data_IF_254529897904
#
_entry.id   IF_254529897904
#
_cell.length_a   1.000
_cell.length_b   1.000
_cell.length_c   1.000
_cell.angle_alpha   90.00
_cell.angle_beta   90.00
_cell.angle_gamma   90.00
#
_symmetry.space_group_name_H-M   'P 1'
#
loop_
_entity.id
_entity.type
_entity.pdbx_description
1 polymer ?
#
# COMPACT_ATOMS: atom_id res chain seq x y z
N UNK A 1 -46.57 -7.78 -4.52
CA UNK A 1 -45.76 -7.10 -3.64
C UNK A 1 -44.89 -7.74 -3.30
N UNK A 2 -43.67 -8.47 -3.54
CA UNK A 2 -42.76 -9.60 -3.17
C UNK A 2 -41.74 -9.11 -4.24
N UNK A 3 -40.59 -7.95 -4.42
CA UNK A 3 -39.70 -7.78 -5.14
C UNK A 3 -39.19 -6.59 -4.31
N UNK A 4 -38.86 -6.51 -3.35
CA UNK A 4 -37.96 -5.99 -2.55
C UNK A 4 -36.58 -6.49 -1.61
N UNK A 5 -36.94 -7.71 -1.03
CA UNK A 5 -36.20 -7.94 -0.69
C UNK A 5 -34.62 -9.29 -0.87
N UNK A 6 -35.18 -10.25 -2.13
CA UNK A 6 -34.17 -10.69 -3.04
C UNK A 6 -33.01 -10.23 -3.90
N UNK A 7 -33.20 -8.73 -4.12
CA UNK A 7 -32.44 -7.81 -4.54
C UNK A 7 -31.52 -7.23 -3.61
N UNK A 8 -31.91 -7.46 -2.18
CA UNK A 8 -30.75 -7.11 -1.18
C UNK A 8 -29.63 -8.13 -0.96
N UNK A 9 -29.74 -9.58 -0.90
CA UNK A 9 -29.39 -10.34 -1.00
C UNK A 9 -28.10 -10.83 -2.30
N UNK A 10 -28.58 -10.39 -3.46
CA UNK A 10 -27.65 -10.72 -4.70
C UNK A 10 -26.72 -9.32 -4.68
N UNK A 11 -27.24 -8.18 -4.23
CA UNK A 11 -25.88 -7.06 -3.83
C UNK A 11 -24.84 -7.06 -2.86
N UNK A 12 -25.11 -7.83 -1.86
CA UNK A 12 -24.14 -8.32 -0.58
C UNK A 12 -23.64 -9.28 -1.15
N UNK A 13 -24.01 -10.54 -1.57
CA UNK A 13 -23.10 -11.30 -2.50
C UNK A 13 -21.75 -10.80 -3.59
N UNK A 14 -22.56 -10.19 -4.22
CA UNK A 14 -21.61 -9.38 -4.92
C UNK A 14 -20.87 -8.16 -4.23
N UNK A 15 -20.93 -8.16 -3.42
CA UNK A 15 -19.69 -7.13 -2.46
C UNK A 15 -18.93 -8.05 -1.98
N UNK A 16 -19.55 -9.29 -1.20
CA UNK A 16 -18.63 -10.39 -1.07
C UNK A 16 -17.46 -10.75 -1.83
N UNK A 17 -18.01 -11.13 -3.02
CA UNK A 17 -17.11 -11.89 -4.46
C UNK A 17 -15.83 -10.67 -4.73
N UNK A 18 -16.49 -9.06 -4.53
CA UNK A 18 -15.33 -8.40 -4.63
C UNK A 18 -14.51 -7.92 -3.69
N UNK A 19 -14.65 -8.21 -2.29
CA UNK A 19 -13.75 -8.21 -1.15
C UNK A 19 -12.86 -9.26 -1.36
N UNK A 20 -13.41 -10.42 -1.59
CA UNK A 20 -12.62 -11.87 -1.27
C UNK A 20 -11.34 -11.44 -2.48
N UNK A 21 -11.80 -11.10 -3.72
CA UNK A 21 -10.81 -10.69 -5.20
C UNK A 21 -10.09 -9.93 -4.82
N UNK A 22 -10.20 -9.42 -3.85
CA UNK A 22 -9.12 -7.64 -3.66
C UNK A 22 -8.25 -8.56 -2.61
N UNK A 23 -8.25 -8.99 -2.00
CA UNK A 23 -7.18 -9.80 -0.96
C UNK A 23 -6.18 -11.03 -1.22
N UNK A 24 -6.18 -11.60 -2.48
CA UNK A 24 -5.98 -12.14 -2.95
C UNK A 24 -4.28 -12.31 -3.60
N UNK A 25 -3.40 -11.03 -3.40
CA UNK A 25 -2.37 -10.85 -3.87
C UNK A 25 -1.66 -10.07 -3.41
N UNK A 26 -1.48 -10.10 -2.05
CA UNK A 26 -0.10 -9.94 -1.11
C UNK A 26 0.57 -11.22 -1.54
N UNK A 27 1.91 -10.47 -2.29
CA UNK A 27 3.17 -11.38 -2.97
C UNK A 27 3.51 -11.74 -1.12
N UNK A 28 3.85 -12.99 -0.92
CA UNK A 28 4.33 -13.97 0.18
C UNK A 28 5.39 -13.18 1.06
N UNK A 29 6.61 -12.37 0.71
CA UNK A 29 7.84 -12.05 0.73
C UNK A 29 8.11 -11.19 0.93
N UNK A 30 8.73 -10.01 1.84
CA UNK A 30 8.80 -8.76 2.52
C UNK A 30 9.99 -8.30 1.66
N UNK A 31 10.42 -7.64 1.19
CA UNK A 31 11.67 -7.54 0.72
C UNK A 31 12.55 -6.71 1.72
N UNK A 32 12.14 -6.03 3.15
CA UNK A 32 13.20 -5.65 4.17
C UNK A 32 13.17 -7.07 4.96
N UNK A 33 12.28 -7.77 5.30
CA UNK A 33 12.50 -9.21 6.17
C UNK A 33 13.47 -10.18 5.31
N UNK A 34 13.59 -9.98 4.06
CA UNK A 34 14.25 -11.04 2.96
C UNK A 34 15.83 -10.61 3.64
N UNK A 35 15.92 -9.28 3.36
CA UNK A 35 17.16 -8.68 3.01
C UNK A 35 17.93 -8.48 5.00
N UNK A 36 16.74 -8.74 5.79
CA UNK A 36 17.10 -8.09 6.98
C UNK A 36 17.27 -6.97 7.50
N UNK A 37 16.66 -5.74 6.61
CA UNK A 37 17.23 -4.30 7.04
C UNK A 37 16.05 -3.87 7.35
N UNK A 38 16.21 -2.70 7.96
CA UNK A 38 14.60 -1.67 9.10
C UNK A 38 15.07 -0.50 7.09
N UNK A 39 13.79 0.10 7.15
CA UNK A 39 13.93 1.03 6.01
C UNK A 39 14.41 2.40 7.27
N UNK A 40 15.33 3.21 6.52
CA UNK A 40 15.68 4.61 7.02
C UNK A 40 15.61 5.78 5.75
N UNK A 41 15.08 6.81 6.76
CA UNK A 41 15.13 7.97 5.68
C UNK A 41 16.34 8.27 5.16
N UNK A 42 17.45 8.17 5.76
CA UNK A 42 19.23 8.23 5.03
C UNK A 42 19.23 7.62 3.91
N UNK A 43 18.47 6.99 3.51
CA UNK A 43 18.86 5.73 2.30
C UNK A 43 17.42 6.17 1.28
N UNK A 44 17.26 7.48 0.56
CA UNK A 44 16.41 7.95 -0.29
C UNK A 44 16.47 7.10 -2.07
N UNK A 45 17.49 6.21 -1.95
CA UNK A 45 17.47 5.57 -3.00
C UNK A 45 16.51 4.45 -2.95
N UNK A 46 16.48 3.70 -1.67
CA UNK A 46 15.68 2.38 -1.39
C UNK A 46 14.36 2.65 -1.38
N UNK A 47 13.90 4.03 -0.97
CA UNK A 47 11.92 4.74 -0.17
C UNK A 47 11.98 5.30 -2.19
N UNK A 48 12.55 5.76 -2.97
CA UNK A 48 11.82 6.19 -3.62
C UNK A 48 11.19 4.76 -4.67
N UNK A 49 11.97 3.44 -4.76
CA UNK A 49 11.07 2.38 -5.14
C UNK A 49 9.23 1.88 -4.44
N UNK A 50 9.45 2.90 -3.27
CA UNK A 50 8.01 2.56 -3.00
C UNK A 50 7.12 3.79 -2.93
N UNK A 51 7.70 4.92 -4.04
CA UNK A 51 6.75 5.97 -4.19
C UNK A 51 6.50 5.75 -5.80
N UNK A 52 4.83 6.10 -5.82
CA UNK A 52 4.77 6.25 -7.45
C UNK A 52 5.33 7.72 -7.62
N UNK A 53 5.35 7.39 -9.45
CA UNK A 53 5.51 8.80 -10.33
C UNK A 53 5.43 9.96 -9.60
N UNK A 54 4.25 10.24 -9.40
CA UNK A 54 3.77 11.57 -8.65
C UNK A 54 4.32 11.79 -7.29
N UNK A 55 4.99 10.89 -6.52
CA UNK A 55 5.79 11.30 -5.30
C UNK A 55 4.65 10.60 -4.02
N UNK A 56 3.49 10.15 -4.53
CA UNK A 56 2.64 9.32 -3.58
C UNK A 56 3.23 7.79 -3.46
N UNK A 57 3.28 7.77 -1.53
CA UNK A 57 3.16 6.71 -1.28
C UNK A 57 2.65 5.00 -2.00
N UNK A 58 3.45 3.99 -2.26
CA UNK A 58 3.16 3.20 -2.57
C UNK A 58 1.67 2.20 -1.89
N UNK A 59 0.20 1.80 -2.30
CA UNK A 59 -0.32 1.30 -1.12
C UNK A 59 0.19 -0.56 -0.89
N UNK A 60 0.29 -1.36 0.15
CA UNK A 60 0.68 -2.51 0.75
C UNK A 60 0.75 -3.24 -0.16
N UNK A 61 -0.60 -3.36 -0.96
CA UNK A 61 -0.56 -4.29 -1.99
C UNK A 61 0.51 -4.72 -3.16
N UNK A 62 0.51 -3.32 -3.56
CA UNK A 62 1.69 -3.43 -4.27
C UNK A 62 2.81 -3.11 -4.34
N UNK A 63 2.92 -3.03 -2.72
CA UNK A 63 4.96 -3.19 -2.62
C UNK A 63 5.00 -4.18 -2.40
N UNK A 64 4.28 -5.10 -1.81
CA UNK A 64 4.26 -6.23 -1.33
C UNK A 64 5.46 -6.34 0.08
N UNK A 65 4.86 -5.32 1.16
CA UNK A 65 5.66 -5.23 2.29
C UNK A 65 4.58 -6.13 3.54
N UNK A 66 5.47 -6.42 4.06
CA UNK A 66 4.71 -6.63 6.07
C UNK A 66 3.80 -5.81 6.66
N UNK A 67 2.56 -5.45 7.16
CA UNK A 67 2.26 -4.64 7.31
C UNK A 67 3.29 -3.55 8.72
N UNK A 68 4.04 -4.18 9.22
CA UNK A 68 5.12 -3.85 9.86
C UNK A 68 5.98 -2.81 9.32
N UNK A 69 6.55 -3.50 8.29
CA UNK A 69 7.56 -2.44 7.78
C UNK A 69 6.62 -1.43 6.61
N UNK A 70 5.89 -1.76 6.38
CA UNK A 70 5.00 -0.36 5.88
C UNK A 70 4.52 0.82 6.36
N UNK A 71 4.47 0.27 7.44
CA UNK A 71 4.13 1.81 8.85
C UNK A 71 5.04 2.39 8.77
N UNK A 72 6.15 1.82 9.46
CA UNK A 72 7.87 2.10 9.26
C UNK A 72 7.76 2.79 7.93
N UNK A 73 8.32 2.26 6.91
CA UNK A 73 8.56 3.08 5.50
C UNK A 73 7.92 4.41 5.56
N UNK A 74 6.12 4.37 5.98
CA UNK A 74 5.22 5.37 6.09
C UNK A 74 5.62 6.62 6.90
N UNK A 75 6.35 6.33 7.82
CA UNK A 75 6.68 7.17 8.80
C UNK A 75 8.50 7.79 8.30
N UNK A 76 9.15 7.38 7.77
CA UNK A 76 10.34 7.26 7.54
C UNK A 76 10.12 7.88 5.66
N UNK A 77 9.33 8.28 5.25
CA UNK A 77 9.18 8.82 3.78
C UNK A 77 8.70 10.13 4.54
N UNK A 78 7.65 10.12 5.32
CA UNK A 78 7.12 11.38 6.11
C UNK A 78 8.66 12.51 6.59
N UNK A 79 9.48 11.64 7.95
CA UNK A 79 10.52 12.53 7.89
C UNK A 79 11.48 12.99 6.49
N UNK A 80 11.72 11.83 5.40
CA UNK A 80 12.53 12.15 4.41
C UNK A 80 11.95 13.51 3.34
N UNK A 81 10.42 13.29 3.79
CA UNK A 81 9.73 14.96 2.89
C UNK A 81 10.11 15.73 4.04
N UNK A 82 10.46 15.82 5.14
CA UNK A 82 9.94 17.19 6.19
C UNK A 82 12.14 17.25 5.74
N UNK A 83 12.99 16.22 5.62
CA UNK A 83 14.55 16.42 5.32
C UNK A 83 14.80 17.53 3.87
N UNK A 84 13.64 17.47 3.08
CA UNK A 84 14.12 17.51 1.84
C UNK A 84 14.15 16.70 1.16
N UNK A 85 14.76 15.33 1.03
CA UNK A 85 15.50 14.11 0.63
C UNK A 85 14.02 13.89 -1.01
N UNK A 86 13.16 13.78 -0.46
CA UNK A 86 12.48 13.15 -0.72
C UNK A 86 10.63 14.73 -1.28
N UNK A 87 10.14 14.49 -2.70
CA UNK A 87 9.40 15.02 -2.67
C UNK A 87 7.62 15.00 -2.65
N UNK A 88 7.23 15.76 -2.27
CA UNK A 88 5.86 15.66 -1.60
C UNK A 88 4.45 15.62 -2.95
N UNK A 89 4.83 16.16 -4.30
CA UNK A 89 4.32 15.80 -4.90
C UNK A 89 4.84 16.00 -5.82
N UNK A 90 5.10 15.03 -7.04
CA UNK A 90 5.66 15.34 -8.30
C UNK A 90 4.79 16.14 -9.54
N UNK A 91 4.92 17.46 -9.86
CA UNK A 91 4.09 17.35 -10.95
C UNK A 91 4.90 17.61 -12.05
N UNK A 92 4.40 17.03 -12.92
CA UNK A 92 5.04 17.05 -14.63
C UNK A 92 3.56 17.11 -15.72
#
# INVERSE_FOLDING_TARGET
>A
MKSRSKKKDFKDEARARRTLAARSKVRSRCYFCEKKMEPDYRQDDILIRFLTKRGKIRPRTRSGLCSRHQRTIAQEIKRGRNMGLLPYRIVA
#
